data_IF_824411559941
#
_entry.id   IF_824411559941
#
_cell.length_a   1.000
_cell.length_b   1.000
_cell.length_c   1.000
_cell.angle_alpha   90.00
_cell.angle_beta   90.00
_cell.angle_gamma   90.00
#
_symmetry.space_group_name_H-M   'P 1'
#
loop_
_entity.id
_entity.type
_entity.pdbx_description
1 polymer ?
#
# COMPACT_ATOMS: atom_id res chain seq x y z
N UNK A 1 31.46 -10.85 -4.22
CA UNK A 1 30.08 -11.02 -4.48
C UNK A 1 29.12 -10.94 -3.36
N UNK A 2 28.83 -10.04 -2.55
CA UNK A 2 28.49 -10.22 -1.42
C UNK A 2 27.21 -9.35 -1.63
N UNK A 3 27.42 -8.08 -2.35
CA UNK A 3 25.75 -7.28 -2.37
C UNK A 3 25.26 -8.06 -3.11
N UNK A 4 24.80 -8.80 -3.94
CA UNK A 4 23.97 -9.44 -4.26
C UNK A 4 22.78 -10.25 -3.22
N UNK A 5 23.78 -10.94 -2.83
CA UNK A 5 23.30 -11.70 -1.85
C UNK A 5 22.31 -11.14 -0.75
N UNK A 6 22.74 -9.44 0.28
CA UNK A 6 22.10 -9.43 0.56
C UNK A 6 20.54 -8.54 0.45
N UNK A 7 21.00 -8.17 -1.17
CA UNK A 7 20.02 -7.79 -1.93
C UNK A 7 18.72 -8.62 -2.10
N UNK A 8 19.06 -9.69 -2.27
CA UNK A 8 18.36 -11.28 -2.95
C UNK A 8 16.98 -11.50 -1.70
N UNK A 9 18.29 -11.29 -0.33
CA UNK A 9 17.70 -11.66 0.82
C UNK A 9 16.47 -10.33 1.29
N UNK A 10 16.75 -9.50 1.20
CA UNK A 10 16.07 -7.61 1.01
C UNK A 10 14.35 -8.26 0.17
N UNK A 11 15.44 -8.20 -0.94
CA UNK A 11 13.99 -8.56 -2.28
C UNK A 11 12.99 -10.12 -1.47
N UNK A 12 13.70 -11.00 -1.08
CA UNK A 12 12.90 -11.94 -0.36
C UNK A 12 11.50 -11.64 0.80
N UNK A 13 12.37 -10.76 1.59
CA UNK A 13 11.35 -10.64 2.43
C UNK A 13 9.91 -9.14 2.17
N UNK A 14 10.48 -8.32 0.98
CA UNK A 14 9.86 -7.60 0.20
C UNK A 14 8.83 -8.11 -0.10
N UNK A 15 8.81 -9.11 -1.12
CA UNK A 15 7.81 -10.24 -1.17
C UNK A 15 7.13 -10.57 -0.53
N UNK A 16 7.36 -11.17 0.86
CA UNK A 16 6.42 -11.41 1.81
C UNK A 16 5.39 -10.24 2.24
N UNK A 17 5.83 -9.19 1.73
CA UNK A 17 4.93 -8.01 2.26
C UNK A 17 3.13 -7.76 1.75
N UNK A 18 2.26 -7.68 2.27
CA UNK A 18 1.11 -7.10 2.11
C UNK A 18 1.03 -6.63 1.63
N UNK A 19 1.05 -4.99 0.45
CA UNK A 19 0.99 -4.21 -0.04
C UNK A 19 0.36 -3.89 -1.40
N UNK A 20 0.71 -2.78 -2.03
CA UNK A 20 0.20 -2.21 -3.59
C UNK A 20 1.07 -2.67 -4.91
N UNK A 21 2.48 -3.05 -4.16
CA UNK A 21 3.65 -3.81 -4.88
C UNK A 21 3.08 -4.96 -5.14
N UNK A 22 3.11 -5.93 -4.15
CA UNK A 22 2.43 -7.27 -3.94
C UNK A 22 0.85 -7.76 -4.69
N UNK A 23 0.06 -7.30 -4.34
CA UNK A 23 -1.60 -7.23 -4.92
C UNK A 23 -1.78 -7.07 -5.82
N UNK A 24 -0.45 -7.19 -6.83
CA UNK A 24 -0.62 -7.86 -8.50
C UNK A 24 -2.00 -6.99 -9.14
N UNK A 25 -1.35 -5.61 -8.84
CA UNK A 25 -2.76 -4.81 -9.60
C UNK A 25 -2.48 -4.84 -10.80
N UNK A 26 -3.24 -4.90 -11.96
CA UNK A 26 -3.60 -4.37 -13.31
C UNK A 26 -3.78 -3.30 -13.52
N UNK A 27 -2.89 -2.46 -14.19
CA UNK A 27 -3.24 -1.24 -14.76
C UNK A 27 -2.35 -1.07 -16.04
N UNK A 28 -3.12 -0.87 -16.76
CA UNK A 28 -2.56 -0.59 -18.21
C UNK A 28 -1.67 0.34 -18.61
N UNK A 29 -0.57 0.47 -18.98
CA UNK A 29 0.35 1.88 -18.63
C UNK A 29 -0.84 3.44 -19.58
N UNK A 30 -0.96 2.79 -20.23
CA UNK A 30 -2.06 3.54 -21.19
C UNK A 30 -3.38 4.39 -19.80
N UNK A 31 -3.73 3.81 -18.87
CA UNK A 31 -4.70 4.46 -18.25
C UNK A 31 -3.88 4.45 -16.59
N UNK A 32 -2.37 4.63 -16.97
CA UNK A 32 -2.24 5.28 -15.12
C UNK A 32 -2.14 6.69 -14.89
N UNK A 33 -2.22 7.58 -16.05
CA UNK A 33 -2.27 8.81 -16.02
C UNK A 33 -4.00 9.41 -15.93
N UNK A 34 -4.65 9.17 -16.10
CA UNK A 34 -6.42 9.11 -15.94
C UNK A 34 -6.39 8.38 -14.51
N UNK A 35 -6.04 6.99 -14.54
CA UNK A 35 -6.14 6.52 -12.67
C UNK A 35 -5.47 7.51 -12.02
N UNK A 36 -4.04 7.79 -11.80
CA UNK A 36 -3.48 9.40 -10.98
C UNK A 36 -4.54 10.15 -11.27
N UNK A 37 -5.39 11.15 -12.05
CA UNK A 37 -6.23 12.06 -12.19
C UNK A 37 -7.31 11.61 -10.81
N UNK A 38 -8.11 10.66 -11.52
CA UNK A 38 -8.74 9.88 -10.53
C UNK A 38 -9.09 9.92 -9.62
N UNK A 39 -7.73 9.43 -8.75
CA UNK A 39 -7.27 9.04 -7.50
C UNK A 39 -7.28 10.41 -6.85
N UNK A 40 -6.43 11.38 -7.45
CA UNK A 40 -6.54 12.83 -7.10
C UNK A 40 -7.31 13.92 -6.76
N UNK A 41 -8.51 13.38 -7.83
CA UNK A 41 -10.03 14.00 -7.37
C UNK A 41 -10.59 13.48 -6.49
N UNK A 42 -10.56 12.17 -6.18
CA UNK A 42 -11.37 11.67 -4.52
C UNK A 42 -10.56 11.97 -3.71
N UNK A 43 -9.02 12.33 -3.48
CA UNK A 43 -9.09 12.73 -2.48
C UNK A 43 -9.21 14.35 -2.10
N UNK A 44 -9.49 15.13 -2.91
CA UNK A 44 -9.33 16.99 -3.00
C UNK A 44 -11.51 16.33 -2.80
N UNK A 45 -12.38 15.71 -3.21
CA UNK A 45 -13.60 16.26 -3.22
C UNK A 45 -14.48 14.60 -2.32
N UNK A 46 -13.72 13.78 -2.41
CA UNK A 46 -14.51 13.08 -0.86
C UNK A 46 -13.78 12.71 0.25
N UNK A 47 -14.79 13.55 0.98
CA UNK A 47 -13.97 13.35 2.59
C UNK A 47 -14.46 11.80 3.16
N UNK A 48 -13.55 11.17 2.77
CA UNK A 48 -13.87 9.58 3.20
C UNK A 48 -13.13 8.93 4.42
N UNK A 49 -13.40 7.75 4.84
CA UNK A 49 -12.86 7.27 5.73
C UNK A 49 -11.74 6.56 5.64
N UNK A 50 -11.25 6.38 3.99
CA UNK A 50 -10.33 5.55 3.08
C UNK A 50 -8.96 6.65 2.89
N UNK A 51 -9.10 7.98 3.52
CA UNK A 51 -8.11 8.74 2.97
C UNK A 51 -6.44 8.21 3.00
N UNK A 52 -6.12 7.13 3.87
CA UNK A 52 -5.09 6.72 4.49
C UNK A 52 -4.68 5.60 2.83
N UNK A 53 -5.74 4.75 2.53
CA UNK A 53 -5.83 3.97 1.38
C UNK A 53 -5.62 4.30 0.12
N UNK A 54 -6.38 5.48 0.13
CA UNK A 54 -6.21 6.86 -1.40
C UNK A 54 -4.87 7.25 -1.55
N UNK A 55 -4.04 7.93 -0.20
CA UNK A 55 -2.70 8.38 -0.55
C UNK A 55 -1.92 7.09 -0.66
N UNK A 56 -1.89 5.85 -0.13
CA UNK A 56 -0.83 4.72 -0.36
C UNK A 56 -1.37 4.44 -1.93
N UNK A 57 -2.48 4.06 -2.68
CA UNK A 57 -2.45 3.87 -4.29
C UNK A 57 -2.09 4.82 -4.85
N UNK A 58 -2.42 6.60 -4.57
CA UNK A 58 -1.53 7.55 -5.15
C UNK A 58 0.03 7.24 -5.16
N UNK A 59 0.47 7.05 -3.83
CA UNK A 59 1.92 6.33 -4.43
C UNK A 59 1.92 5.42 -4.74
N UNK A 60 1.41 4.52 -4.72
CA UNK A 60 1.80 3.24 -6.07
C UNK A 60 1.87 3.72 -7.31
N UNK A 61 0.66 4.62 -7.52
CA UNK A 61 0.65 5.13 -9.34
C UNK A 61 1.71 6.11 -9.67
N UNK A 62 1.83 7.44 -8.97
CA UNK A 62 3.18 8.18 -9.25
C UNK A 62 4.17 7.18 -9.51
N UNK A 63 4.47 6.13 -8.48
CA UNK A 63 5.71 5.13 -8.19
C UNK A 63 5.97 4.33 -9.80
N UNK A 64 4.43 4.07 -10.45
CA UNK A 64 4.28 3.49 -11.60
C UNK A 64 4.77 4.67 -13.23
N UNK A 65 4.44 5.80 -12.32
CA UNK A 65 4.65 7.13 -13.02
C UNK A 65 6.17 7.60 -13.18
N UNK A 66 6.77 6.93 -12.38
CA UNK A 66 8.51 7.30 -11.98
C UNK A 66 8.85 8.37 -11.16
N UNK A 67 7.56 9.01 -10.74
CA UNK A 67 7.13 10.12 -9.79
C UNK A 67 7.77 9.96 -8.28
N UNK A 68 8.83 8.81 -7.90
CA UNK A 68 9.36 8.65 -6.48
C UNK A 68 9.33 9.30 -5.49
N UNK A 69 9.59 11.01 -5.81
CA UNK A 69 9.79 11.91 -4.82
C UNK A 69 7.91 12.04 -4.31
N UNK A 70 7.23 11.95 -5.62
CA UNK A 70 5.82 12.74 -5.20
C UNK A 70 5.23 11.45 -4.66
N UNK A 71 5.51 9.90 -5.14
CA UNK A 71 4.95 8.92 -4.47
C UNK A 71 5.64 8.81 -2.94
N UNK A 72 6.85 9.14 -2.34
CA UNK A 72 7.01 9.63 -0.54
C UNK A 72 6.17 10.57 -0.30
N UNK A 73 5.98 11.66 -0.77
CA UNK A 73 4.95 12.96 -0.54
C UNK A 73 3.52 12.61 -0.12
N UNK A 74 3.12 11.52 -0.44
CA UNK A 74 2.08 10.68 -0.89
C UNK A 74 1.62 9.84 0.20
N UNK A 75 3.21 8.71 0.36
CA UNK A 75 3.09 8.09 1.89
C UNK A 75 3.33 9.11 3.33
N UNK A 76 3.61 10.07 2.98
CA UNK A 76 3.87 11.00 3.93
C UNK A 76 2.47 11.82 4.60
N UNK A 77 1.83 11.54 3.49
CA UNK A 77 0.70 12.32 3.87
C UNK A 77 -0.29 11.51 4.41
N UNK A 78 -0.43 10.05 4.00
CA UNK A 78 -0.94 9.08 4.63
C UNK A 78 -0.55 8.30 5.71
N UNK A 79 0.52 8.47 6.22
CA UNK A 79 1.21 8.40 7.82
C UNK A 79 0.96 9.73 8.48
N UNK A 80 0.78 11.12 8.20
CA UNK A 80 0.09 11.68 8.94
C UNK A 80 -1.14 12.09 9.20
N UNK A 81 -2.15 11.51 8.28
CA UNK A 81 -3.14 11.27 8.29
C UNK A 81 -3.74 9.83 9.45
N UNK A 82 -2.69 8.74 9.74
CA UNK A 82 -2.88 8.19 10.43
C UNK A 82 -2.64 8.46 12.31
N UNK A 83 -1.98 9.06 12.03
CA UNK A 83 -1.17 10.01 13.56
C UNK A 83 -2.24 11.02 14.06
N UNK A 84 -2.68 11.79 13.14
CA UNK A 84 -4.40 12.46 13.26
C UNK A 84 -5.76 11.96 13.92
N UNK A 85 -5.69 11.08 13.11
CA UNK A 85 -6.64 9.77 13.51
C UNK A 85 -6.81 9.12 15.07
N UNK A 86 -5.57 8.98 15.45
CA UNK A 86 -5.11 8.59 17.15
C UNK A 86 -5.53 7.51 18.13
N UNK A 87 -7.24 6.73 17.56
CA UNK A 87 -7.59 5.57 17.44
C UNK A 87 -8.62 4.95 17.07
N UNK A 88 -8.69 5.17 15.85
CA UNK A 88 -9.23 4.33 14.89
C UNK A 88 -9.08 3.35 13.68
N UNK A 89 -7.30 4.30 13.52
CA UNK A 89 -6.76 3.35 12.15
C UNK A 89 -6.17 1.95 12.27
N UNK A 90 -6.79 0.75 11.48
CA UNK A 90 -6.28 -0.32 11.77
C UNK A 90 -4.96 -0.81 11.69
N UNK A 91 -3.90 -1.54 13.02
CA UNK A 91 -2.66 -1.71 12.54
C UNK A 91 -2.45 -2.53 10.93
N UNK A 92 -3.49 -3.24 9.99
CA UNK A 92 -3.43 -3.32 9.19
C UNK A 92 -3.31 -2.07 7.75
N UNK A 93 -3.49 -0.63 7.94
CA UNK A 93 -2.90 0.36 7.04
C UNK A 93 -2.07 0.52 7.56
N UNK A 94 -1.05 0.68 8.74
CA UNK A 94 0.12 0.98 9.10
C UNK A 94 1.22 0.00 8.26
N UNK A 95 0.39 -1.65 8.12
CA UNK A 95 1.44 -2.10 7.53
C UNK A 95 1.48 -2.11 6.15
N UNK A 96 0.25 -1.63 5.36
CA UNK A 96 0.27 -1.13 4.14
C UNK A 96 1.35 -0.30 3.78
N UNK A 97 1.24 0.73 4.71
CA UNK A 97 1.86 2.08 4.36
C UNK A 97 3.50 2.04 4.26
N UNK A 98 3.38 1.53 5.33
CA UNK A 98 4.97 0.90 5.58
C UNK A 98 5.64 -0.10 4.76
N UNK A 99 4.70 -1.03 4.48
CA UNK A 99 5.15 -1.84 3.15
C UNK A 99 5.30 -1.26 1.85
N UNK A 100 4.70 -0.05 1.34
CA UNK A 100 4.96 0.50 0.42
C UNK A 100 6.13 1.11 0.24
N UNK A 101 6.63 2.00 1.66
CA UNK A 101 7.54 2.61 1.78
C UNK A 101 9.02 1.67 1.71
N UNK A 102 8.54 0.37 2.37
CA UNK A 102 9.69 -0.78 1.87
C UNK A 102 10.34 -0.44 0.64
N UNK A 103 9.36 -1.06 -0.31
CA UNK A 103 9.44 -1.26 -1.41
C UNK A 103 9.32 0.60 -2.38
N UNK A 104 8.87 0.92 -2.22
CA UNK A 104 9.34 2.59 -2.92
C UNK A 104 10.95 2.76 -2.72
N UNK A 105 11.37 2.63 -1.43
CA UNK A 105 12.79 2.96 -0.90
C UNK A 105 13.87 1.81 -1.78
N UNK A 106 13.37 0.67 -1.99
CA UNK A 106 14.52 -0.51 -2.61
C UNK A 106 14.33 0.06 -4.07
N UNK A 107 13.34 0.40 -4.50
CA UNK A 107 13.05 1.00 -5.80
C UNK A 107 14.05 2.19 -6.52
N UNK A 108 14.38 3.08 -5.07
CA UNK A 108 15.18 4.18 -5.12
C UNK A 108 16.60 3.27 -4.40
N UNK A 109 17.09 2.54 -4.71
CA UNK A 109 18.40 2.15 -4.19
C UNK A 109 18.93 2.24 -2.48
N UNK A 110 17.61 2.88 -1.96
CA UNK A 110 17.93 3.31 -0.48
C UNK A 110 17.77 2.17 0.48
N UNK A 111 18.67 1.15 0.68
CA UNK A 111 18.52 -0.34 1.52
C UNK A 111 18.19 0.39 2.56
N UNK A 112 19.39 1.09 2.98
CA UNK A 112 19.28 1.30 4.82
C UNK A 112 17.21 1.96 5.09
N UNK A 113 16.65 2.43 4.22
CA UNK A 113 15.69 2.96 4.50
C UNK A 113 14.84 1.77 4.40
N UNK A 114 14.73 1.49 3.02
CA UNK A 114 13.80 -0.47 3.39
C UNK A 114 14.06 -1.12 4.28
N UNK A 115 15.19 -1.59 4.96
CA UNK A 115 15.49 -2.14 6.02
C UNK A 115 14.70 -1.60 7.08
N UNK A 116 14.62 0.06 7.81
CA UNK A 116 13.78 0.74 9.07
C UNK A 116 12.26 -0.01 8.77
N UNK A 117 11.83 0.01 7.41
CA UNK A 117 10.27 -0.24 7.11
C UNK A 117 9.81 -1.59 7.20
N UNK A 118 11.08 -2.83 6.68
CA UNK A 118 10.62 -3.84 7.24
C UNK A 118 11.01 -4.40 8.42
N UNK A 119 11.92 -3.81 9.26
CA UNK A 119 12.02 -3.92 11.01
C UNK A 119 10.35 -3.45 11.51
N UNK A 120 9.61 -1.92 10.67
CA UNK A 120 8.88 -1.80 11.24
C UNK A 120 7.39 -2.88 11.06
N UNK A 121 7.43 -3.21 10.30
CA UNK A 121 6.21 -4.09 10.10
C UNK A 121 6.58 -5.59 10.63
N UNK A 122 7.78 -6.08 10.67
CA UNK A 122 8.27 -7.18 11.50
C UNK A 122 7.98 -7.30 12.82
N UNK A 123 8.28 -6.10 13.62
CA UNK A 123 8.21 -5.99 14.82
C UNK A 123 6.08 -5.64 15.30
N UNK A 124 5.79 -5.34 14.23
CA UNK A 124 3.98 -5.08 14.45
C UNK A 124 3.18 -6.46 13.96
N UNK A 125 4.05 -7.28 12.76
CA UNK A 125 3.30 -8.61 12.94
C UNK A 125 3.87 -9.71 13.90
N UNK A 126 5.01 -9.36 14.84
CA UNK A 126 5.35 -10.11 16.23
C UNK A 126 4.35 -10.10 17.15
N UNK A 127 3.59 -9.21 17.50
CA UNK A 127 2.82 -8.71 18.26
C UNK A 127 2.00 -9.23 18.28
N UNK A 128 1.25 -9.45 16.83
CA UNK A 128 -0.17 -10.45 16.65
C UNK A 128 -0.03 -12.08 16.55
N UNK A 129 1.29 -12.83 17.24
CA UNK A 129 1.74 -14.44 17.02
C UNK A 129 1.27 -14.78 15.87
N UNK A 130 1.29 -14.15 14.34
CA UNK A 130 1.17 -14.87 13.16
C UNK A 130 2.15 -16.47 12.66
N UNK A 131 2.08 -16.43 11.81
CA UNK A 131 2.72 -17.91 11.56
C UNK A 131 4.03 -17.24 10.80
N UNK A 132 3.34 -16.04 10.17
CA UNK A 132 4.91 -15.19 9.50
C UNK A 132 5.01 -13.82 10.07
N UNK A 133 6.19 -13.38 9.55
CA UNK A 133 6.73 -12.26 10.14
C UNK A 133 5.94 -10.78 9.74
N UNK A 134 6.21 -10.84 8.30
CA UNK A 134 6.02 -10.12 7.31
C UNK A 134 4.20 -9.59 7.30
N UNK A 135 3.07 -10.81 7.23
CA UNK A 135 1.93 -10.42 6.79
C UNK A 135 0.86 -10.31 8.14
N UNK A 136 0.25 -9.85 8.02
CA UNK A 136 -1.74 -10.06 9.09
C UNK A 136 -2.51 -10.35 8.11
N UNK A 137 -3.10 -11.45 8.51
CA UNK A 137 -4.59 -11.96 7.89
C UNK A 137 -5.77 -11.19 8.71
N UNK A 138 -6.00 -10.15 8.54
CA UNK A 138 -7.47 -9.40 8.70
C UNK A 138 -8.43 -8.95 7.55
N UNK A 139 -9.42 -9.02 8.58
CA UNK A 139 -10.53 -8.01 6.97
C UNK A 139 -10.21 -6.88 6.73
N UNK A 140 -9.34 -5.97 7.71
CA UNK A 140 -9.23 -4.80 6.91
C UNK A 140 -7.84 -4.46 5.71
N UNK A 141 -7.06 -5.65 6.41
CA UNK A 141 -6.28 -5.85 5.40
C UNK A 141 -6.76 -6.37 3.63
N UNK A 142 -7.56 -7.55 4.13
CA UNK A 142 -8.22 -7.96 1.97
C UNK A 142 -9.32 -6.66 1.87
N UNK A 143 -9.82 -6.18 2.91
CA UNK A 143 -11.28 -4.40 2.55
C UNK A 143 -9.96 -3.69 1.65
N UNK A 144 -8.92 -3.75 2.19
CA UNK A 144 -8.16 -2.48 1.73
C UNK A 144 -7.83 -3.24 0.33
N UNK A 145 -6.69 -4.46 0.17
CA UNK A 145 -6.80 -5.32 -1.08
C UNK A 145 -7.80 -5.19 -2.13
N UNK A 146 -8.99 -5.64 -1.61
CA UNK A 146 -10.25 -5.78 -2.58
C UNK A 146 -10.35 -4.36 -3.35
N UNK A 147 -10.55 -3.19 -2.48
CA UNK A 147 -10.71 -1.87 -3.05
C UNK A 147 -9.39 -1.45 -3.82
N UNK A 148 -8.11 -1.99 -3.64
CA UNK A 148 -7.38 -1.36 -4.50
C UNK A 148 -7.30 -2.07 -5.54
N UNK A 149 -7.58 -3.38 -6.02
CA UNK A 149 -8.04 -3.94 -7.04
C UNK A 149 -9.10 -3.67 -7.47
N UNK A 150 -10.34 -3.23 -6.87
CA UNK A 150 -11.69 -2.46 -7.78
C UNK A 150 -11.37 -1.14 -8.12
N UNK A 151 -10.41 -0.27 -7.75
CA UNK A 151 -9.88 0.42 -8.27
C UNK A 151 -8.80 0.55 -9.53
N UNK A 152 -7.57 -0.33 -9.21
CA UNK A 152 -6.97 -0.62 -10.31
C UNK A 152 -7.71 -1.43 -12.02
N UNK A 153 -8.43 -2.21 -11.82
CA UNK A 153 -9.03 -3.28 -12.96
C UNK A 153 -9.97 -3.08 -12.78
N UNK A 154 -10.97 -2.41 -13.93
CA UNK A 154 -11.87 -2.34 -14.52
C UNK A 154 -12.58 -3.94 -15.00
N UNK A 155 -11.83 -5.09 -14.87
CA UNK A 155 -12.40 -6.22 -15.08
C UNK A 155 -12.75 -6.92 -13.59
N UNK A 156 -12.46 -6.48 -12.58
CA UNK A 156 -12.78 -7.09 -11.18
C UNK A 156 -14.08 -6.59 -10.84
N UNK A 157 -14.77 -5.70 -11.16
CA UNK A 157 -15.74 -5.13 -11.00
C UNK A 157 -17.01 -5.55 -10.99
N UNK A 158 -17.29 -6.88 -11.64
CA UNK A 158 -18.74 -7.75 -11.53
C UNK A 158 -18.72 -8.53 -9.86
N UNK A 159 -17.35 -9.03 -9.09
CA UNK A 159 -17.13 -9.85 -8.39
C UNK A 159 -17.02 -9.12 -7.17
N UNK A 160 -16.27 -8.41 -6.59
CA UNK A 160 -16.94 -7.48 -5.62
C UNK A 160 -17.62 -6.90 -5.38
N UNK A 161 -18.65 -6.24 -6.15
CA UNK A 161 -19.51 -5.57 -5.88
C UNK A 161 -20.67 -5.54 -4.59
N UNK A 162 -21.12 -6.83 -4.63
CA UNK A 162 -21.92 -7.25 -3.23
C UNK A 162 -21.46 -6.97 -2.03
N UNK A 163 -19.91 -6.95 -1.90
CA UNK A 163 -19.02 -6.99 -0.60
C UNK A 163 -18.57 -5.55 0.08
N UNK A 164 -18.80 -4.86 -0.93
CA UNK A 164 -18.33 -3.06 -1.09
C UNK A 164 -19.78 -2.39 -0.78
N UNK A 165 -20.36 -3.00 -0.97
CA UNK A 165 -22.52 -2.77 -0.49
C UNK A 165 -22.83 -3.07 0.44
N UNK A 166 -22.08 -3.33 1.06
CA UNK A 166 -22.59 -4.20 2.57
C UNK A 166 -21.67 -3.12 3.42
N UNK A 167 -20.45 -2.56 3.12
CA UNK A 167 -19.09 -2.20 4.00
C UNK A 167 -19.54 -0.41 3.73
N UNK A 168 -20.47 -0.10 3.52
CA UNK A 168 -20.63 1.50 2.83
C UNK A 168 -19.54 1.73 2.31
N UNK A 169 -18.71 1.36 1.25
CA UNK A 169 -17.86 1.99 0.73
C UNK A 169 -18.80 2.65 -0.58
N UNK A 170 -18.44 3.18 -1.28
CA UNK A 170 -18.97 3.80 -2.67
C UNK A 170 -18.08 3.66 -3.89
#
# INVERSE_FOLDING_TARGET
>A
MSMNADEDQVKARLEQLRCHFTWKLLIEDTELSELENRVFDEIEFLNTKFNVGIHNLLAYVKHLNGQNKEALESLKEAEDLMQREHAGQSEAMKLVTWGNYAWLYYHMGRLADTQIYLDKVENTCKKFAGPSCYTMECPEMDCEEGWALLKCGEHLQEVCRPLLLHNGMP
#
